data_IF_590778171053
#
_entry.id   IF_590778171053
#
_cell.length_a   1.000
_cell.length_b   1.000
_cell.length_c   1.000
_cell.angle_alpha   90.00
_cell.angle_beta   90.00
_cell.angle_gamma   90.00
#
_symmetry.space_group_name_H-M   'P 1'
#
loop_
_entity.id
_entity.type
_entity.pdbx_description
1 polymer ?
#
# COMPACT_ATOMS: atom_id res chain seq x y z
N UNK A 1 11.97 16.35 1.95
CA UNK A 1 10.76 15.93 1.09
C UNK A 1 9.67 17.04 1.62
N UNK A 2 8.93 17.02 0.57
CA UNK A 2 7.31 17.60 0.51
C UNK A 2 6.57 16.79 0.03
N UNK A 3 5.37 17.30 0.65
CA UNK A 3 3.84 16.88 0.30
C UNK A 3 3.79 16.20 -0.56
N UNK A 4 4.15 17.45 -1.89
CA UNK A 4 3.56 17.07 -3.19
C UNK A 4 4.70 15.90 -3.57
N UNK A 5 5.77 15.68 -3.35
CA UNK A 5 6.82 14.56 -3.92
C UNK A 5 6.49 13.01 -3.15
N UNK A 6 6.00 13.24 -1.86
CA UNK A 6 5.28 12.50 -1.04
C UNK A 6 4.39 11.84 -1.56
N UNK A 7 3.09 12.23 -1.76
CA UNK A 7 2.18 12.33 -2.65
C UNK A 7 2.31 11.47 -4.30
N UNK A 8 3.10 11.99 -5.15
CA UNK A 8 3.54 11.10 -6.10
C UNK A 8 4.17 10.40 -6.20
N UNK A 9 4.99 9.84 -4.80
CA UNK A 9 5.39 8.74 -4.43
C UNK A 9 4.48 8.07 -4.60
N UNK A 10 3.79 7.78 -3.38
CA UNK A 10 2.59 7.02 -2.77
C UNK A 10 1.36 6.70 -3.95
N UNK A 11 1.17 7.23 -5.17
CA UNK A 11 0.80 7.39 -5.89
C UNK A 11 1.02 6.31 -7.02
N UNK A 12 2.65 5.89 -7.38
CA UNK A 12 3.82 5.04 -8.04
C UNK A 12 3.58 3.79 -7.68
N UNK A 13 3.67 4.07 -6.13
CA UNK A 13 4.07 2.50 -5.38
C UNK A 13 2.12 1.99 -5.10
N UNK A 14 1.24 2.24 -5.56
CA UNK A 14 0.00 1.88 -5.33
C UNK A 14 -0.02 1.12 -6.68
N UNK A 15 0.39 2.01 -8.14
CA UNK A 15 0.65 1.82 -9.42
C UNK A 15 1.03 0.20 -9.62
N UNK A 16 2.52 0.49 -9.19
CA UNK A 16 3.41 -0.66 -8.72
C UNK A 16 2.70 -2.03 -8.30
N UNK A 17 2.20 -1.35 -7.33
CA UNK A 17 1.71 -2.67 -6.11
C UNK A 17 0.35 -3.74 -7.54
N UNK A 18 -0.08 -2.78 -8.33
CA UNK A 18 -1.27 -3.33 -8.94
C UNK A 18 -0.56 -4.23 -10.03
N UNK A 19 0.21 -3.56 -10.11
CA UNK A 19 0.76 -4.38 -11.59
C UNK A 19 1.55 -6.02 -11.05
N UNK A 20 2.06 -5.47 -9.95
CA UNK A 20 2.92 -7.30 -9.34
C UNK A 20 1.68 -7.90 -8.73
N UNK A 21 0.38 -7.34 -8.46
CA UNK A 21 -1.26 -8.21 -8.10
C UNK A 21 -1.12 -8.67 -9.27
N UNK A 22 -1.59 -7.98 -10.53
CA UNK A 22 -2.08 -8.90 -11.66
C UNK A 22 -1.23 -10.04 -12.02
N UNK A 23 0.39 -9.31 -12.53
CA UNK A 23 1.72 -10.36 -12.51
C UNK A 23 1.14 -11.80 -11.58
N UNK A 24 1.15 -11.47 -10.08
CA UNK A 24 1.02 -12.89 -9.14
C UNK A 24 -0.34 -13.75 -9.45
N UNK A 25 -1.22 -12.70 -9.84
CA UNK A 25 -2.88 -13.77 -10.17
C UNK A 25 -2.32 -14.19 -11.36
N UNK A 26 -2.02 -13.92 -12.28
CA UNK A 26 -1.68 -14.70 -13.75
C UNK A 26 -1.07 -15.67 -13.71
N UNK A 27 0.27 -15.55 -12.40
CA UNK A 27 1.04 -17.14 -12.13
C UNK A 27 -0.11 -18.08 -11.52
N UNK A 28 -0.70 -18.28 -10.74
CA UNK A 28 -1.16 -18.70 -9.97
C UNK A 28 -2.31 -19.37 -11.05
N UNK A 29 -3.24 -18.63 -11.49
CA UNK A 29 -4.46 -18.73 -12.83
C UNK A 29 -3.64 -20.13 -13.44
N UNK A 30 -1.82 -19.82 -13.68
CA UNK A 30 -1.56 -20.94 -15.09
C UNK A 30 -1.43 -21.68 -14.24
N UNK A 31 -0.77 -22.13 -12.62
CA UNK A 31 -0.27 -23.08 -12.16
C UNK A 31 -1.53 -23.94 -11.75
N UNK A 32 -2.66 -23.01 -11.65
CA UNK A 32 -3.69 -23.98 -11.32
C UNK A 32 -4.55 -24.79 -12.72
N UNK A 33 -3.90 -23.83 -13.89
CA UNK A 33 -4.51 -24.54 -14.92
C UNK A 33 -3.94 -26.32 -14.81
N UNK A 34 -2.22 -25.98 -14.69
CA UNK A 34 -1.51 -26.90 -14.70
C UNK A 34 -1.94 -28.04 -13.91
N UNK A 35 -1.80 -27.37 -13.18
CA UNK A 35 -2.76 -28.56 -12.02
C UNK A 35 -3.99 -29.84 -12.52
N UNK A 36 -4.98 -28.62 -12.61
CA UNK A 36 -6.21 -29.53 -13.36
C UNK A 36 -5.80 -29.88 -14.56
N UNK A 37 -5.04 -29.77 -15.50
CA UNK A 37 -4.33 -30.53 -16.42
C UNK A 37 -3.96 -32.16 -15.82
N UNK A 38 -3.34 -32.10 -14.94
CA UNK A 38 -2.52 -33.21 -14.81
C UNK A 38 -3.29 -33.90 -13.99
N UNK A 39 -4.60 -33.45 -13.35
CA UNK A 39 -5.28 -34.34 -12.37
C UNK A 39 -6.58 -34.79 -13.37
N UNK A 40 -6.62 -34.38 -14.75
CA UNK A 40 -7.77 -35.04 -15.83
C UNK A 40 -8.31 -36.42 -15.98
N UNK A 41 -7.30 -37.11 -15.33
CA UNK A 41 -6.66 -39.07 -15.34
C UNK A 41 -7.95 -39.27 -13.83
N UNK A 42 -8.15 -38.33 -12.90
CA UNK A 42 -8.70 -39.08 -11.74
C UNK A 42 -10.15 -39.06 -11.84
N UNK A 43 -11.05 -39.71 -11.12
CA UNK A 43 -12.92 -39.75 -11.62
C UNK A 43 -12.97 -38.57 -11.10
N UNK A 44 -14.41 -38.33 -11.29
CA UNK A 44 -14.87 -36.80 -11.35
C UNK A 44 -15.16 -36.36 -10.21
N UNK A 45 -15.28 -36.86 -9.08
CA UNK A 45 -15.39 -36.87 -8.00
C UNK A 45 -14.52 -35.87 -7.23
N UNK A 46 -12.96 -36.56 -7.41
CA UNK A 46 -12.06 -36.08 -7.09
C UNK A 46 -11.57 -34.55 -8.07
N UNK A 47 -11.88 -34.27 -9.34
CA UNK A 47 -11.61 -32.96 -10.23
C UNK A 47 -12.76 -32.48 -9.37
N UNK A 48 -14.14 -32.59 -9.49
CA UNK A 48 -14.89 -31.53 -8.91
C UNK A 48 -14.24 -31.06 -7.36
N UNK A 49 -13.69 -32.01 -6.54
CA UNK A 49 -13.03 -31.67 -5.03
C UNK A 49 -11.80 -30.39 -5.14
N UNK A 50 -10.82 -31.04 -6.27
CA UNK A 50 -9.31 -30.13 -6.17
C UNK A 50 -9.94 -28.81 -7.64
N UNK A 51 -11.21 -28.82 -8.14
CA UNK A 51 -11.31 -27.38 -8.60
C UNK A 51 -11.77 -26.33 -7.44
N UNK A 52 -12.92 -26.70 -6.16
CA UNK A 52 -13.12 -26.18 -5.06
C UNK A 52 -12.17 -25.73 -4.82
N UNK A 53 -10.60 -26.39 -4.17
CA UNK A 53 -10.60 -26.23 -3.29
C UNK A 53 -9.34 -25.21 -4.23
N UNK A 54 -9.18 -25.31 -5.50
CA UNK A 54 -7.88 -24.61 -5.73
C UNK A 54 -8.93 -23.61 -6.09
N UNK A 55 -10.23 -22.76 -6.04
CA UNK A 55 -11.27 -21.94 -6.41
C UNK A 55 -11.15 -21.39 -4.90
N UNK A 56 -11.15 -22.03 -3.21
CA UNK A 56 -10.86 -21.39 -2.48
C UNK A 56 -9.79 -20.60 -2.29
N UNK A 57 -8.35 -21.75 -2.57
CA UNK A 57 -7.38 -21.18 -2.37
C UNK A 57 -7.29 -19.71 -3.19
N UNK A 58 -7.75 -19.75 -4.13
CA UNK A 58 -7.69 -18.21 -4.97
C UNK A 58 -8.34 -17.30 -4.13
N UNK A 59 -9.84 -17.46 -3.29
CA UNK A 59 -10.06 -16.37 -3.03
C UNK A 59 -9.85 -15.77 -1.38
N UNK A 60 -8.78 -16.92 -0.66
CA UNK A 60 -8.06 -16.78 0.65
C UNK A 60 -7.17 -15.83 -0.23
N UNK A 61 -6.03 -16.22 -1.20
CA UNK A 61 -5.11 -15.35 -1.61
C UNK A 61 -5.86 -13.83 -2.35
N UNK A 62 -6.90 -13.68 -3.00
CA UNK A 62 -7.50 -12.46 -3.25
C UNK A 62 -7.76 -11.42 -2.15
N UNK A 63 -7.88 -11.88 -0.68
CA UNK A 63 -8.45 -11.49 0.65
C UNK A 63 -6.97 -11.04 1.02
N UNK A 64 -5.92 -12.24 1.63
CA UNK A 64 -4.88 -11.13 1.78
C UNK A 64 -4.64 -10.56 0.58
N UNK A 65 -4.53 -10.40 -0.27
CA UNK A 65 -3.90 -8.85 -1.70
C UNK A 65 -4.94 -8.06 -0.93
N UNK A 66 -5.95 -8.07 -0.77
CA UNK A 66 -6.80 -7.03 -0.02
C UNK A 66 -5.94 -6.14 1.40
N UNK A 67 -6.14 -7.10 1.98
CA UNK A 67 -5.17 -6.48 3.27
C UNK A 67 -4.14 -5.97 3.30
N UNK A 68 -3.14 -6.70 2.39
CA UNK A 68 -1.90 -5.75 2.01
C UNK A 68 -2.43 -4.13 1.71
N UNK A 69 -2.85 -4.40 0.41
CA UNK A 69 -2.87 -3.00 -0.08
C UNK A 69 -3.88 -2.22 0.82
N UNK A 70 -4.99 -2.48 1.45
CA UNK A 70 -5.06 -1.85 2.88
C UNK A 70 -3.81 -1.20 3.53
N UNK A 71 -3.45 -1.84 4.40
CA UNK A 71 -1.78 -1.84 4.98
C UNK A 71 -1.16 -0.86 4.16
N UNK A 72 -0.99 -0.99 2.99
CA UNK A 72 -0.26 0.25 2.41
C UNK A 72 -0.50 1.37 2.49
N UNK A 73 -1.78 1.74 2.11
CA UNK A 73 -2.85 2.69 2.26
C UNK A 73 -2.59 3.67 3.93
N UNK A 74 -2.78 2.34 4.67
CA UNK A 74 -2.67 3.00 6.17
C UNK A 74 -0.99 3.32 6.26
N UNK A 75 -0.39 3.14 5.93
CA UNK A 75 1.20 3.34 6.22
C UNK A 75 1.04 4.74 5.23
N UNK A 76 0.74 4.92 4.22
CA UNK A 76 0.93 6.35 3.26
C UNK A 76 0.12 7.31 4.25
N UNK A 77 -1.43 6.82 4.96
CA UNK A 77 -1.89 7.98 5.76
C UNK A 77 -1.13 8.27 6.94
N UNK A 78 -0.32 7.55 7.32
CA UNK A 78 0.80 7.89 8.47
C UNK A 78 1.89 8.95 8.16
N UNK A 79 2.38 8.46 6.65
CA UNK A 79 3.50 9.23 6.73
C UNK A 79 2.98 10.49 6.02
N UNK A 80 1.92 10.80 5.68
CA UNK A 80 1.48 12.19 5.03
C UNK A 80 1.23 12.71 6.95
N UNK A 81 0.20 12.18 7.50
CA UNK A 81 0.07 12.95 9.20
C UNK A 81 1.78 13.27 9.70
N UNK A 82 2.31 12.64 9.28
CA UNK A 82 3.79 12.32 10.60
C UNK A 82 4.36 13.65 9.83
N UNK A 83 4.75 14.14 7.88
CA UNK A 83 5.08 14.74 7.51
C UNK A 83 4.38 16.48 7.47
N UNK A 84 3.14 16.43 7.55
CA UNK A 84 1.98 17.37 8.28
C UNK A 84 2.46 17.94 9.32
N UNK A 85 2.72 17.28 10.81
CA UNK A 85 3.08 17.61 11.85
C UNK A 85 4.53 18.04 12.26
N UNK A 86 5.36 17.60 11.29
CA UNK A 86 6.90 18.22 11.07
C UNK A 86 6.78 19.47 10.60
N UNK A 87 6.26 19.41 9.19
CA UNK A 87 5.64 20.80 8.85
C UNK A 87 4.97 21.77 10.12
N UNK A 88 3.88 21.45 10.52
CA UNK A 88 3.18 22.45 11.80
C UNK A 88 4.11 22.93 12.83
N UNK A 89 4.99 22.33 13.16
CA UNK A 89 5.98 22.39 14.35
C UNK A 89 7.25 23.47 13.80
N UNK A 90 7.50 22.89 12.44
CA UNK A 90 8.56 23.83 11.97
C UNK A 90 8.01 25.79 11.82
N UNK A 91 6.76 25.45 11.38
CA UNK A 91 5.93 26.94 11.28
C UNK A 91 5.45 27.58 12.49
N UNK A 92 5.76 26.42 13.68
CA UNK A 92 5.54 27.39 14.93
C UNK A 92 6.65 27.90 15.37
N UNK A 93 8.07 26.94 15.39
CA UNK A 93 9.14 27.41 15.95
C UNK A 93 9.80 28.90 14.96
N UNK A 94 9.38 28.61 13.62
CA UNK A 94 9.79 29.82 12.69
C UNK A 94 8.99 31.14 13.30
N UNK A 95 7.33 31.15 13.12
CA UNK A 95 6.88 32.28 14.04
C UNK A 95 7.46 32.64 15.87
N UNK A 96 7.76 31.60 16.49
CA UNK A 96 8.45 31.92 17.76
C UNK A 96 9.67 32.98 17.62
N UNK A 97 10.75 32.46 16.70
CA UNK A 97 11.87 33.01 16.26
C UNK A 97 11.56 34.66 16.06
N UNK A 98 10.68 34.57 15.01
CA UNK A 98 10.53 35.69 14.21
C UNK A 98 9.41 37.01 14.98
N UNK A 99 9.00 36.48 15.94
CA UNK A 99 8.16 37.37 17.59
C UNK A 99 9.52 37.94 18.66
N UNK A 100 10.67 36.50 18.84
CA UNK A 100 11.67 36.75 19.45
C UNK A 100 12.67 38.09 19.14
N UNK A 101 12.61 38.10 17.61
CA UNK A 101 13.19 39.19 16.98
C UNK A 101 12.90 40.18 16.87
N UNK A 102 11.73 40.51 16.38
CA UNK A 102 10.86 41.56 16.57
C UNK A 102 10.78 42.52 17.86
N UNK A 103 10.56 41.58 18.79
CA UNK A 103 10.68 42.08 20.43
C UNK A 103 11.87 42.64 20.86
N UNK A 104 13.17 41.92 20.59
CA UNK A 104 14.33 42.25 20.47
C UNK A 104 15.08 43.66 19.80
N UNK A 105 14.35 43.93 18.52
CA UNK A 105 14.89 45.23 18.38
C UNK A 105 13.44 46.43 18.68
N UNK A 106 12.49 46.02 18.96
CA UNK A 106 11.65 47.47 20.18
C UNK A 106 12.56 47.64 21.22
N UNK A 107 13.29 46.60 21.74
CA UNK A 107 13.98 47.09 23.15
C UNK A 107 15.32 47.87 23.40
N UNK A 108 15.96 47.65 21.96
CA UNK A 108 16.70 48.06 22.07
C UNK A 108 16.78 49.78 21.20
N UNK A 109 15.76 50.53 21.42
CA UNK A 109 15.74 51.90 21.15
C UNK A 109 14.84 52.46 22.09
#
# INVERSE_FOLDING_TARGET
>A
MTLEKLVARQEREIVDYFREREKRLTSLEDDQKELVSYCSFVNPKTHTLLKNLLQEQRSAWEAMEKDDLDMLKQIHALERENLLDKQAKRDELVALLSKGKDQAKDRGR
#
